data_IF_845015519740
#
_entry.id   IF_845015519740
#
_cell.length_a   1.000
_cell.length_b   1.000
_cell.length_c   1.000
_cell.angle_alpha   90.00
_cell.angle_beta   90.00
_cell.angle_gamma   90.00
#
_symmetry.space_group_name_H-M   'P 1'
#
loop_
_entity.id
_entity.type
_entity.pdbx_description
1 polymer ?
#
# COMPACT_ATOMS: atom_id res chain seq x y z
N UNK A 1 -13.07 14.35 -0.13
CA UNK A 1 -12.14 13.27 -1.03
C UNK A 1 -13.14 12.05 -0.71
N UNK A 2 -13.99 11.69 -1.78
CA UNK A 2 -15.06 10.05 -1.72
C UNK A 2 -14.00 9.47 -1.86
N UNK A 3 -14.95 8.29 -0.96
CA UNK A 3 -13.98 6.70 -0.74
C UNK A 3 -14.14 6.11 -2.06
N UNK A 4 -14.51 6.59 -3.42
CA UNK A 4 -14.48 5.88 -4.74
C UNK A 4 -13.35 6.13 -5.44
N UNK A 5 -12.49 7.13 -5.03
CA UNK A 5 -10.91 7.74 -5.69
C UNK A 5 -9.98 6.94 -5.02
N UNK A 6 -10.21 6.99 -3.64
CA UNK A 6 -9.10 6.23 -3.21
C UNK A 6 -9.19 4.71 -3.50
N UNK A 7 -9.85 3.92 -3.93
CA UNK A 7 -10.34 2.60 -3.96
C UNK A 7 -9.33 2.63 -5.58
N UNK A 8 -10.35 3.77 -6.59
CA UNK A 8 -9.26 3.12 -8.16
C UNK A 8 -7.95 3.46 -8.23
N UNK A 9 -7.40 4.28 -7.09
CA UNK A 9 -6.00 4.49 -7.04
C UNK A 9 -5.18 3.45 -6.38
N UNK A 10 -5.78 2.78 -5.65
CA UNK A 10 -5.02 1.48 -4.83
C UNK A 10 -4.46 0.66 -6.03
N UNK A 11 -4.87 0.11 -6.97
CA UNK A 11 -4.95 -0.98 -7.62
C UNK A 11 -3.16 -0.43 -8.80
N UNK A 12 -3.56 0.88 -8.96
CA UNK A 12 -2.21 1.17 -9.54
C UNK A 12 -0.91 1.14 -8.32
N UNK A 13 -1.30 1.48 -7.62
CA UNK A 13 -0.25 1.98 -6.04
C UNK A 13 0.06 0.68 -5.70
N UNK A 14 -0.79 -0.10 -6.11
CA UNK A 14 -0.18 -1.74 -5.74
C UNK A 14 0.51 -2.42 -6.73
N UNK A 15 0.41 -2.19 -8.27
CA UNK A 15 0.86 -2.58 -9.26
C UNK A 15 2.72 -1.78 -9.11
N UNK A 16 2.70 -0.41 -8.65
CA UNK A 16 4.04 0.37 -8.39
C UNK A 16 4.89 -0.53 -6.75
N UNK A 17 4.18 -0.48 -6.12
CA UNK A 17 4.64 -1.19 -4.96
C UNK A 17 5.36 -2.87 -5.12
N UNK A 18 4.47 -3.61 -5.88
CA UNK A 18 5.18 -4.64 -6.55
C UNK A 18 6.68 -4.79 -6.91
N UNK A 19 6.45 -3.37 -8.15
CA UNK A 19 7.49 -3.37 -8.78
C UNK A 19 9.06 -3.13 -8.31
N UNK A 20 8.36 -2.25 -6.95
CA UNK A 20 9.92 -1.64 -6.70
C UNK A 20 10.36 -2.35 -5.53
N UNK A 21 9.33 -3.15 -4.89
CA UNK A 21 9.50 -4.35 -3.56
C UNK A 21 9.12 -5.93 -4.08
N UNK A 22 10.19 -6.76 -4.56
CA UNK A 22 10.10 -7.49 -4.84
C UNK A 22 9.73 -8.74 -4.08
N UNK A 23 9.30 -8.69 -2.83
CA UNK A 23 9.47 -9.29 -1.30
C UNK A 23 7.36 -8.92 -1.33
N UNK A 24 6.90 -8.04 -2.19
CA UNK A 24 5.19 -8.04 -1.75
C UNK A 24 4.86 -8.70 -2.90
N UNK A 25 3.54 -9.30 -2.28
CA UNK A 25 2.61 -10.26 -3.06
C UNK A 25 1.56 -9.86 -3.04
N UNK A 26 0.41 -10.59 -4.14
CA UNK A 26 -0.97 -9.65 -4.13
C UNK A 26 -1.46 -9.66 -2.94
N UNK A 27 -1.52 -10.88 -2.20
CA UNK A 27 -1.64 -10.95 -0.66
C UNK A 27 -1.34 -9.65 0.38
N UNK A 28 -0.28 -9.40 0.49
CA UNK A 28 0.21 -8.54 1.34
C UNK A 28 -0.09 -7.32 0.99
N UNK A 29 -1.21 -6.97 -0.06
CA UNK A 29 -1.69 -5.63 -0.87
C UNK A 29 -3.17 -5.75 -0.98
N UNK A 30 -3.65 -6.41 0.14
CA UNK A 30 -4.86 -7.32 -0.30
C UNK A 30 -5.68 -6.60 1.26
N UNK A 31 -6.75 -6.06 1.14
CA UNK A 31 -7.24 -5.36 2.56
C UNK A 31 -8.80 -5.36 2.29
N UNK A 32 -9.23 -5.74 3.59
CA UNK A 32 -10.90 -5.18 3.33
C UNK A 32 -11.25 -4.27 3.51
N UNK A 33 -12.53 -3.33 3.25
CA UNK A 33 -13.07 -2.33 3.20
C UNK A 33 -12.92 -1.59 5.04
N UNK A 34 -11.84 -0.64 5.33
CA UNK A 34 -11.84 -0.29 6.50
C UNK A 34 -10.75 -0.95 7.22
N UNK A 35 -9.61 -1.78 6.82
CA UNK A 35 -8.99 -2.40 7.15
C UNK A 35 -7.42 -1.84 6.61
N UNK A 36 -7.50 -0.79 5.52
CA UNK A 36 -6.56 -0.40 4.95
C UNK A 36 -5.18 0.00 5.85
N UNK A 37 -5.62 0.50 7.18
CA UNK A 37 -4.47 1.04 8.12
C UNK A 37 -2.96 -0.70 8.72
N UNK A 38 -4.69 -1.47 9.38
CA UNK A 38 -3.90 -2.90 9.63
C UNK A 38 -2.41 -3.49 8.47
N UNK A 39 -3.36 -3.08 6.98
CA UNK A 39 -2.25 -4.06 5.41
C UNK A 39 -1.34 -2.99 5.41
N UNK A 40 -1.05 -1.25 6.22
CA UNK A 40 0.08 -0.53 6.37
C UNK A 40 0.80 -1.05 7.58
N UNK A 41 0.33 -1.25 8.39
CA UNK A 41 0.97 -2.01 9.25
C UNK A 41 2.12 -3.13 9.21
N UNK A 42 1.10 -4.51 8.77
CA UNK A 42 2.35 -5.56 7.82
C UNK A 42 2.97 -5.03 6.85
N UNK A 43 2.93 -4.13 5.94
CA UNK A 43 3.23 -3.54 5.14
C UNK A 43 4.92 -3.00 5.46
N UNK A 44 4.51 -2.45 6.64
CA UNK A 44 5.67 -1.70 7.90
C UNK A 44 6.70 -2.89 8.38
N UNK A 45 6.20 -3.80 8.74
CA UNK A 45 7.00 -4.77 9.43
C UNK A 45 7.87 -5.96 8.03
N UNK A 46 6.77 -6.09 7.13
CA UNK A 46 7.81 -6.76 6.16
C UNK A 46 8.67 -5.78 5.48
N UNK A 47 8.41 -4.85 5.30
CA UNK A 47 9.27 -3.83 4.09
C UNK A 47 10.34 -3.28 5.24
N UNK A 48 10.42 -3.29 6.44
CA UNK A 48 11.62 -3.04 7.44
C UNK A 48 11.18 -1.54 7.26
N UNK A 49 10.21 -0.63 6.63
CA UNK A 49 9.89 0.55 6.43
C UNK A 49 9.14 1.67 7.52
N UNK A 50 9.43 2.48 7.68
CA UNK A 50 8.36 3.63 8.57
C UNK A 50 6.94 3.79 7.78
N UNK A 51 6.13 4.52 8.60
CA UNK A 51 4.89 4.91 7.85
C UNK A 51 5.07 5.91 7.08
N UNK A 52 6.42 6.99 7.14
CA UNK A 52 6.42 7.85 6.66
C UNK A 52 7.06 7.76 5.43
N UNK A 53 7.99 6.54 5.21
CA UNK A 53 8.73 5.59 3.87
C UNK A 53 7.56 5.53 2.97
N UNK A 54 6.39 4.84 3.16
CA UNK A 54 5.59 4.74 2.85
C UNK A 54 4.79 5.39 1.95
N UNK A 55 4.31 6.65 2.77
CA UNK A 55 2.99 7.64 2.67
C UNK A 55 4.38 8.30 1.46
N UNK A 56 5.93 8.59 1.72
CA UNK A 56 6.43 9.16 0.42
C UNK A 56 6.54 8.51 -0.61
N UNK A 57 6.61 7.28 -0.45
CA UNK A 57 6.54 6.55 -1.73
C UNK A 57 5.01 7.07 -2.54
N UNK A 58 4.19 6.78 -1.62
CA UNK A 58 2.23 7.12 -2.36
C UNK A 58 2.45 8.80 -2.96
N UNK A 59 3.01 9.23 -2.26
CA UNK A 59 3.09 11.16 -3.10
C UNK A 59 3.86 10.99 -3.63
N UNK A 60 4.61 9.99 -4.13
CA UNK A 60 5.66 9.82 -5.15
C UNK A 60 4.89 9.26 -6.50
N UNK A 61 3.64 8.74 -6.24
CA UNK A 61 3.26 7.73 -7.56
C UNK A 61 1.98 8.57 -7.97
#
# INVERSE_FOLDING_TARGET
>A
MNKLEAKGNWNEQKGKLKQKFSNLTDDDLMFEEGKKDEMIGKLQIKLGKTKEELQKFFRNL
#
